data_IF_269936876987
#
_entry.id   IF_269936876987
#
_cell.length_a   1.000
_cell.length_b   1.000
_cell.length_c   1.000
_cell.angle_alpha   90.00
_cell.angle_beta   90.00
_cell.angle_gamma   90.00
#
_symmetry.space_group_name_H-M   'P 1'
#
loop_
_entity.id
_entity.type
_entity.pdbx_description
1 polymer ?
#
# COMPACT_ATOMS: atom_id res chain seq x y z
N UNK A 1 10.10 -16.71 -14.52
CA UNK A 1 8.84 -16.51 -14.80
C UNK A 1 8.71 -16.77 -13.10
N UNK A 2 8.02 -15.57 -12.73
CA UNK A 2 7.69 -15.45 -11.22
C UNK A 2 6.65 -14.25 -10.31
N UNK A 3 6.03 -14.50 -9.62
CA UNK A 3 5.52 -13.11 -9.24
C UNK A 3 5.88 -11.68 -9.13
N UNK A 4 7.39 -11.85 -8.22
CA UNK A 4 8.36 -10.94 -7.98
C UNK A 4 9.16 -11.28 -6.67
N UNK A 5 9.98 -10.38 -6.23
CA UNK A 5 10.82 -10.36 -5.19
C UNK A 5 10.32 -8.91 -4.29
N UNK A 6 11.05 -9.30 -3.45
CA UNK A 6 11.02 -8.60 -2.08
C UNK A 6 12.56 -8.29 -1.42
N UNK A 7 12.73 -7.03 -1.10
CA UNK A 7 13.65 -6.61 -0.40
C UNK A 7 14.11 -6.39 0.82
N UNK A 8 14.64 -7.43 1.82
CA UNK A 8 14.79 -6.84 3.57
C UNK A 8 15.79 -5.79 3.45
N UNK A 9 15.44 -4.91 4.49
CA UNK A 9 16.31 -3.65 4.57
C UNK A 9 17.83 -4.32 4.76
N UNK A 10 18.00 -4.95 4.89
CA UNK A 10 19.40 -5.67 4.87
C UNK A 10 20.21 -5.91 3.92
N UNK A 11 19.63 -6.19 2.98
CA UNK A 11 19.95 -6.24 1.44
C UNK A 11 20.32 -4.59 1.11
N UNK A 12 20.45 -3.66 1.46
CA UNK A 12 20.99 -2.56 1.38
C UNK A 12 20.46 -1.47 0.39
N UNK A 13 19.40 -1.91 -0.55
CA UNK A 13 18.45 -1.61 -1.29
C UNK A 13 17.40 -0.69 -1.33
N UNK A 14 17.09 0.62 -1.53
CA UNK A 14 15.87 1.16 -1.13
C UNK A 14 14.57 0.96 -1.85
N UNK A 15 14.75 0.26 -2.89
CA UNK A 15 13.37 -0.41 -2.98
C UNK A 15 12.74 -1.30 -2.50
N UNK A 16 11.22 -1.23 -1.86
CA UNK A 16 10.62 -2.98 -0.92
C UNK A 16 10.78 -3.84 -1.90
N UNK A 17 10.47 -3.81 -3.24
CA UNK A 17 9.89 -5.02 -4.27
C UNK A 17 9.38 -4.61 -5.63
N UNK A 18 9.78 -5.77 -6.69
CA UNK A 18 9.18 -5.25 -7.60
C UNK A 18 8.43 -6.44 -7.84
N UNK A 19 7.37 -6.42 -8.53
CA UNK A 19 6.64 -6.73 -9.04
C UNK A 19 6.67 -7.21 -10.73
N UNK A 20 6.69 -8.70 -11.34
CA UNK A 20 6.60 -8.67 -12.98
C UNK A 20 5.64 -8.60 -13.20
N UNK A 21 5.24 -7.67 -13.61
CA UNK A 21 3.89 -7.08 -13.95
C UNK A 21 3.40 -7.90 -14.98
N UNK A 22 3.90 -8.34 -16.07
CA UNK A 22 3.74 -9.09 -17.59
C UNK A 22 3.86 -10.51 -17.11
N UNK A 23 4.40 -10.96 -16.24
CA UNK A 23 4.61 -12.50 -15.66
C UNK A 23 3.21 -12.74 -15.29
N UNK A 24 2.62 -11.65 -14.43
CA UNK A 24 1.29 -11.99 -13.50
C UNK A 24 0.01 -12.07 -14.65
N UNK A 25 -0.02 -11.16 -15.31
CA UNK A 25 -1.03 -10.62 -16.54
C UNK A 25 -0.57 -10.75 -17.74
N UNK A 26 -1.08 -11.56 -18.70
CA UNK A 26 -1.03 -12.09 -19.83
C UNK A 26 -1.50 -10.83 -20.56
N UNK A 27 -0.56 -10.25 -21.71
CA UNK A 27 -1.02 -8.64 -22.47
C UNK A 27 -1.01 -7.51 -21.58
N UNK A 28 -0.64 -7.01 -20.29
CA UNK A 28 0.12 -6.36 -20.08
C UNK A 28 1.53 -5.78 -20.77
N UNK A 29 2.46 -6.32 -21.13
CA UNK A 29 3.21 -6.08 -22.12
C UNK A 29 2.91 -6.90 -23.32
N UNK A 30 2.54 -6.21 -24.46
CA UNK A 30 2.19 -7.36 -25.88
C UNK A 30 3.55 -7.54 -26.62
N UNK A 31 4.74 -7.03 -26.01
CA UNK A 31 6.09 -7.19 -26.85
C UNK A 31 6.79 -8.79 -26.18
N UNK A 32 6.92 -9.79 -26.87
CA UNK A 32 6.96 -10.49 -26.34
C UNK A 32 8.50 -11.03 -25.86
N UNK A 33 9.65 -9.91 -25.84
CA UNK A 33 10.86 -9.38 -25.81
C UNK A 33 11.02 -8.80 -24.44
N UNK A 34 10.11 -7.92 -23.60
CA UNK A 34 9.90 -7.40 -22.96
C UNK A 34 9.16 -7.53 -21.65
N UNK A 35 9.30 -7.25 -20.65
CA UNK A 35 9.29 -7.39 -19.34
C UNK A 35 8.80 -5.78 -18.99
N UNK A 36 7.30 -6.07 -18.05
CA UNK A 36 6.64 -4.81 -17.28
C UNK A 36 7.38 -5.19 -15.82
N UNK A 37 7.69 -4.03 -15.27
CA UNK A 37 8.17 -4.24 -13.89
C UNK A 37 7.27 -2.87 -13.07
N UNK A 38 7.14 -3.39 -11.99
CA UNK A 38 6.26 -2.41 -10.99
C UNK A 38 7.08 -2.35 -9.96
N UNK A 39 7.40 -1.34 -9.53
CA UNK A 39 8.77 -1.08 -8.26
C UNK A 39 8.06 -0.45 -7.24
N UNK A 40 7.81 -1.19 -6.38
CA UNK A 40 7.61 -0.14 -4.82
C UNK A 40 8.96 0.31 -4.09
N UNK A 41 8.50 1.86 -3.93
CA UNK A 41 9.59 1.90 -3.20
C UNK A 41 8.60 3.52 -1.81
N UNK A 42 10.44 3.27 -0.94
CA UNK A 42 9.46 4.29 0.41
C UNK A 42 8.81 3.29 1.68
N UNK A 43 8.38 3.63 1.74
CA UNK A 43 7.66 2.68 3.39
C UNK A 43 8.17 3.27 4.56
N UNK A 44 7.78 2.93 5.64
CA UNK A 44 7.78 3.49 7.03
C UNK A 44 9.44 3.41 7.68
N UNK A 45 10.06 2.78 7.10
CA UNK A 45 11.65 2.87 7.17
C UNK A 45 12.65 3.97 6.63
N UNK A 46 11.80 4.32 5.21
CA UNK A 46 12.45 5.36 4.14
C UNK A 46 12.75 6.69 4.96
N UNK A 47 12.07 7.47 5.50
CA UNK A 47 12.58 8.42 6.04
C UNK A 47 13.59 8.60 7.35
N UNK A 48 14.02 7.64 7.69
CA UNK A 48 15.09 7.63 8.75
C UNK A 48 16.58 7.13 7.73
N UNK A 49 16.51 6.41 6.72
CA UNK A 49 17.46 5.39 5.94
C UNK A 49 17.80 6.00 4.99
N UNK A 50 16.80 6.98 4.09
CA UNK A 50 17.07 7.62 2.81
C UNK A 50 16.65 9.14 2.82
N UNK A 51 15.90 9.55 3.75
CA UNK A 51 15.71 10.70 4.07
C UNK A 51 14.38 10.97 3.44
N UNK A 52 13.51 10.23 3.00
CA UNK A 52 11.68 9.72 2.81
C UNK A 52 11.99 10.46 1.22
N UNK A 53 10.50 9.75 0.64
CA UNK A 53 10.26 9.99 -0.68
C UNK A 53 9.42 11.41 -0.87
N UNK A 54 8.70 12.22 -0.06
CA UNK A 54 8.66 13.13 0.49
C UNK A 54 9.07 14.25 -0.43
N UNK A 55 9.21 15.18 -1.77
CA UNK A 55 9.98 16.21 -2.47
C UNK A 55 11.36 15.59 -3.44
N UNK A 56 11.28 14.21 -3.71
CA UNK A 56 12.09 13.98 -4.63
C UNK A 56 10.69 14.07 -5.78
N UNK A 57 11.76 14.14 -6.89
CA UNK A 57 10.82 14.02 -8.79
C UNK A 57 10.88 12.73 -9.17
N UNK A 58 10.28 12.94 -9.72
CA UNK A 58 10.32 11.64 -10.66
C UNK A 58 11.23 10.75 -10.86
N UNK A 59 12.32 11.59 -11.53
CA UNK A 59 13.47 11.04 -11.97
C UNK A 59 14.79 10.71 -11.38
N UNK A 60 13.88 11.42 -9.96
CA UNK A 60 14.61 10.87 -8.69
C UNK A 60 14.60 9.35 -8.13
N UNK A 61 13.46 9.26 -8.75
CA UNK A 61 12.56 8.18 -7.79
C UNK A 61 13.24 7.24 -8.71
N UNK A 62 13.05 7.24 -10.36
CA UNK A 62 13.55 6.41 -11.37
C UNK A 62 14.65 5.90 -11.19
N UNK A 63 15.74 7.08 -10.96
CA UNK A 63 17.37 6.30 -10.81
C UNK A 63 17.29 5.77 -9.52
N UNK A 64 16.95 6.00 -8.55
CA UNK A 64 16.81 5.36 -7.54
C UNK A 64 16.24 3.39 -7.53
N UNK A 65 14.99 3.63 -8.48
CA UNK A 65 14.78 2.45 -8.52
C UNK A 65 15.41 1.35 -9.42
N UNK A 66 16.23 1.95 -10.56
CA UNK A 66 17.10 1.60 -11.38
C UNK A 66 18.24 1.00 -10.91
N UNK A 67 18.90 1.88 -10.28
CA UNK A 67 19.89 1.68 -9.36
C UNK A 67 19.57 0.23 -8.93
N UNK A 68 19.00 -0.13 -8.05
CA UNK A 68 18.69 -1.27 -7.17
C UNK A 68 17.96 -2.05 -7.99
N UNK A 69 17.67 -2.10 -9.10
CA UNK A 69 16.93 -2.77 -9.77
C UNK A 69 18.69 -3.52 -11.02
N UNK A 70 19.64 -2.82 -11.09
CA UNK A 70 21.35 -2.93 -11.46
C UNK A 70 21.57 -3.68 -10.53
N UNK A 71 21.26 -3.70 -9.54
CA UNK A 71 21.93 -4.36 -7.70
C UNK A 71 21.20 -5.73 -7.98
N UNK A 72 20.08 -6.06 -8.76
CA UNK A 72 19.48 -6.95 -8.04
C UNK A 72 18.60 -7.70 -9.04
N UNK A 73 18.85 -7.18 -10.31
CA UNK A 73 18.09 -8.03 -11.23
C UNK A 73 18.42 -8.23 -12.66
N UNK A 74 19.17 -6.90 -13.01
CA UNK A 74 20.08 -7.09 -14.27
C UNK A 74 21.55 -7.34 -13.86
N UNK A 75 21.62 -7.73 -15.65
CA UNK A 75 23.27 -7.74 -16.10
C UNK A 75 24.24 -6.87 -15.43
N UNK A 76 25.52 -6.94 -14.80
CA UNK A 76 26.51 -6.02 -14.68
C UNK A 76 26.59 -5.38 -16.08
N UNK A 77 26.57 -4.11 -15.57
CA UNK A 77 26.89 -3.10 -17.02
C UNK A 77 25.92 -2.40 -17.20
N UNK A 78 24.90 -2.70 -16.76
CA UNK A 78 23.62 -2.07 -17.14
C UNK A 78 22.99 -0.57 -16.48
N UNK A 79 23.80 0.11 -15.98
CA UNK A 79 23.65 1.01 -15.16
C UNK A 79 23.26 2.36 -16.07
N UNK A 80 23.51 2.25 -17.41
CA UNK A 80 23.65 3.54 -18.10
C UNK A 80 21.89 3.15 -18.80
N UNK A 81 21.48 1.93 -18.98
CA UNK A 81 20.39 1.44 -20.13
C UNK A 81 19.22 1.70 -19.10
N UNK A 82 18.15 3.21 -18.96
CA UNK A 82 17.04 3.01 -18.56
C UNK A 82 16.23 2.40 -18.80
N UNK A 83 15.27 2.26 -18.06
CA UNK A 83 13.77 1.40 -18.69
C UNK A 83 13.01 2.15 -19.30
N UNK A 84 12.15 1.77 -19.85
CA UNK A 84 10.95 2.49 -20.81
C UNK A 84 10.39 3.03 -18.92
N UNK A 85 10.08 4.21 -19.03
CA UNK A 85 9.21 4.52 -17.73
C UNK A 85 7.99 5.24 -18.25
N UNK A 86 7.00 4.23 -17.54
CA UNK A 86 5.28 4.50 -17.49
C UNK A 86 4.92 5.52 -16.88
N UNK A 87 5.19 5.47 -15.95
CA UNK A 87 4.84 6.19 -14.99
C UNK A 87 5.51 6.39 -13.51
N UNK A 88 5.13 7.27 -12.62
CA UNK A 88 6.04 7.44 -11.53
C UNK A 88 4.64 8.17 -10.51
N UNK A 89 3.95 7.96 -9.16
CA UNK A 89 3.11 8.22 -8.24
C UNK A 89 3.65 7.62 -6.78
N UNK A 90 3.72 8.65 -6.56
CA UNK A 90 3.68 9.04 -4.88
C UNK A 90 2.68 8.71 -4.21
N UNK A 91 2.62 8.49 -3.26
CA UNK A 91 0.96 7.82 -2.22
C UNK A 91 1.70 8.53 -1.06
N UNK A 92 1.67 9.71 -0.50
CA UNK A 92 1.93 10.43 1.04
C UNK A 92 1.71 9.82 2.02
N UNK A 93 0.17 9.20 1.55
CA UNK A 93 -0.24 8.65 2.99
C UNK A 93 -0.65 7.02 2.56
N UNK A 94 -0.18 5.98 1.95
CA UNK A 94 -0.27 5.02 1.14
C UNK A 94 -1.03 4.16 2.24
N UNK A 95 -0.40 3.56 2.98
CA UNK A 95 -0.98 2.44 3.82
C UNK A 95 -0.64 2.70 5.58
N UNK A 96 -1.82 2.76 6.43
CA UNK A 96 -1.60 3.03 7.78
C UNK A 96 -1.26 2.03 8.20
N UNK A 97 -0.47 2.42 9.16
CA UNK A 97 0.82 1.98 9.83
C UNK A 97 -0.32 1.28 10.96
N UNK A 98 -0.19 -0.03 11.58
CA UNK A 98 -1.26 -0.22 12.67
C UNK A 98 -0.38 -0.54 14.08
N UNK A 99 0.58 0.03 14.35
CA UNK A 99 1.39 -0.21 15.27
C UNK A 99 1.13 -0.61 17.01
N UNK A 100 2.13 -0.92 17.57
CA UNK A 100 1.95 -1.20 18.87
C UNK A 100 1.04 0.07 19.59
N UNK A 101 -0.09 -0.55 20.30
CA UNK A 101 -1.34 0.07 20.99
C UNK A 101 -2.63 0.54 19.85
N UNK A 102 -2.26 0.30 18.74
CA UNK A 102 -3.69 0.49 17.57
C UNK A 102 -4.67 -0.17 17.38
N UNK A 103 -5.03 -1.01 18.23
CA UNK A 103 -6.04 -1.88 18.92
C UNK A 103 -6.71 -0.89 20.27
N UNK A 104 -5.52 -0.86 21.25
CA UNK A 104 -6.11 0.27 21.88
C UNK A 104 -6.69 1.42 21.50
N UNK A 105 -6.38 2.18 21.05
CA UNK A 105 -6.60 3.41 20.06
C UNK A 105 -7.85 3.23 19.54
N UNK A 106 -8.58 2.66 18.80
CA UNK A 106 -9.31 1.99 18.39
C UNK A 106 -9.96 2.03 19.01
N UNK A 107 -10.29 1.08 20.21
CA UNK A 107 -11.17 0.71 20.99
C UNK A 107 -11.75 2.14 22.25
N UNK A 108 -10.70 2.96 22.38
CA UNK A 108 -10.70 4.39 23.09
C UNK A 108 -11.56 5.08 22.10
N UNK A 109 -11.22 5.07 21.04
CA UNK A 109 -11.87 6.18 19.81
C UNK A 109 -13.67 5.53 19.79
N UNK A 110 -13.60 4.10 19.75
CA UNK A 110 -15.17 3.63 19.83
C UNK A 110 -15.95 4.05 20.93
N UNK A 111 -15.44 4.29 22.45
CA UNK A 111 -15.60 4.12 23.65
C UNK A 111 -16.10 5.79 23.96
N UNK A 112 -14.67 6.26 23.46
CA UNK A 112 -15.04 7.92 23.67
C UNK A 112 -16.44 8.56 22.15
N UNK A 113 -16.87 7.84 21.11
CA UNK A 113 -18.00 8.27 20.58
C UNK A 113 -19.21 7.51 21.14
N UNK A 114 -19.41 6.36 22.06
CA UNK A 114 -20.60 5.85 23.07
C UNK A 114 -20.53 6.90 24.36
N UNK A 115 -19.24 7.11 25.32
CA UNK A 115 -19.44 8.44 26.49
C UNK A 115 -19.60 9.42 25.82
N UNK A 116 -19.49 10.16 24.69
CA UNK A 116 -20.00 11.30 24.55
C UNK A 116 -21.56 11.49 23.72
N UNK A 117 -22.52 10.24 23.80
CA UNK A 117 -23.60 9.85 23.38
C UNK A 117 -23.91 9.96 21.87
N UNK A 118 -22.55 9.87 21.15
CA UNK A 118 -22.66 10.36 19.74
C UNK A 118 -23.06 8.39 18.76
N UNK A 119 -24.51 8.71 18.92
CA UNK A 119 -24.95 7.61 17.94
C UNK A 119 -25.01 7.28 16.42
N UNK A 120 -25.05 6.42 15.90
CA UNK A 120 -25.46 6.13 14.34
C UNK A 120 -24.12 6.95 13.60
N UNK A 121 -23.22 6.69 14.55
CA UNK A 121 -21.50 6.72 14.08
C UNK A 121 -20.86 5.80 14.08
N UNK A 122 -20.21 4.84 13.13
CA UNK A 122 -19.32 4.23 13.17
C UNK A 122 -17.94 4.22 12.57
N UNK A 123 -17.11 3.67 13.25
CA UNK A 123 -15.91 4.21 12.78
C UNK A 123 -14.90 3.11 11.61
N UNK A 124 -15.27 2.93 10.61
CA UNK A 124 -15.10 1.61 9.12
C UNK A 124 -13.87 2.70 8.22
N UNK A 125 -13.16 1.32 7.91
CA UNK A 125 -12.00 1.50 7.07
C UNK A 125 -11.07 0.81 6.67
N UNK A 126 -9.90 0.99 6.73
CA UNK A 126 -8.47 0.07 6.42
C UNK A 126 -7.68 -0.15 7.44
N UNK A 127 -8.17 0.79 8.06
CA UNK A 127 -7.38 1.45 9.62
C UNK A 127 -7.96 0.72 10.85
N UNK A 128 -9.29 0.06 10.42
CA UNK A 128 -9.87 -0.26 11.66
C UNK A 128 -10.17 -2.08 10.89
N UNK A 129 -11.13 -2.05 9.55
CA UNK A 129 -11.17 -3.31 9.02
C UNK A 129 -9.39 -4.48 8.58
N UNK A 130 -8.74 -3.90 8.28
CA UNK A 130 -7.56 -4.41 8.08
C UNK A 130 -6.99 -3.77 6.72
N UNK A 131 -5.53 -3.76 6.01
CA UNK A 131 -5.27 -3.03 4.92
C UNK A 131 -5.55 -3.61 3.63
N UNK A 132 -5.64 -5.04 3.23
CA UNK A 132 -5.86 -5.55 2.59
C UNK A 132 -7.22 -5.31 1.73
N UNK A 133 -7.35 -5.15 0.78
CA UNK A 133 -8.39 -4.65 -0.16
C UNK A 133 -9.90 -5.87 0.29
N UNK A 134 -9.29 -7.30 -0.19
CA UNK A 134 -10.21 -8.49 0.42
C UNK A 134 -10.84 -7.84 2.02
N UNK A 135 -9.94 -7.52 2.90
CA UNK A 135 -9.85 -7.51 4.70
C UNK A 135 -11.32 -5.75 4.31
N UNK A 136 -11.16 -4.94 3.78
CA UNK A 136 -11.62 -3.77 3.29
C UNK A 136 -13.32 -4.12 3.00
N UNK A 137 -13.46 -4.71 2.07
CA UNK A 137 -14.96 -4.99 1.42
C UNK A 137 -15.28 -5.79 2.76
N UNK A 138 -14.97 -7.09 3.18
CA UNK A 138 -15.25 -7.56 4.25
C UNK A 138 -15.86 -6.80 5.12
N UNK A 139 -15.00 -6.10 5.90
CA UNK A 139 -15.25 -5.24 7.08
C UNK A 139 -16.36 -4.32 6.48
N UNK A 140 -16.18 -3.77 5.09
CA UNK A 140 -17.23 -2.97 4.76
C UNK A 140 -18.99 -3.67 5.21
N UNK A 141 -18.91 -4.52 4.64
CA UNK A 141 -20.04 -5.67 4.57
C UNK A 141 -20.40 -5.63 6.51
N UNK A 142 -19.21 -6.08 6.97
CA UNK A 142 -19.80 -6.12 8.14
C UNK A 142 -20.31 -4.97 8.74
N UNK A 143 -19.86 -3.92 8.61
CA UNK A 143 -20.21 -2.60 9.28
C UNK A 143 -21.42 -2.24 8.88
N UNK A 144 -21.72 -2.43 7.14
CA UNK A 144 -23.22 -2.24 6.94
C UNK A 144 -24.12 -2.85 7.70
N UNK A 145 -24.01 -4.12 8.44
CA UNK A 145 -25.32 -4.57 8.98
C UNK A 145 -25.05 -3.83 10.28
N UNK A 146 -24.57 -3.39 10.81
CA UNK A 146 -24.57 -2.77 12.15
C UNK A 146 -25.06 -1.41 12.10
N UNK A 147 -24.99 -0.69 10.50
CA UNK A 147 -25.98 0.71 10.20
C UNK A 147 -27.05 0.23 10.13
N UNK A 148 -27.23 -1.00 9.24
CA UNK A 148 -28.66 -1.23 9.08
C UNK A 148 -29.77 -1.78 10.72
N UNK A 149 -29.14 -2.35 11.25
CA UNK A 149 -29.74 -2.68 12.86
C UNK A 149 -29.90 -1.56 13.59
N UNK A 150 -29.22 -0.72 13.55
CA UNK A 150 -28.90 0.49 13.91
C UNK A 150 -30.20 1.82 13.29
N UNK A 151 -30.79 1.62 12.07
CA UNK A 151 -30.90 1.75 11.59
C UNK A 151 -33.11 1.59 11.97
N UNK A 152 -32.62 0.18 11.55
CA UNK A 152 -33.88 -0.48 11.94
C UNK A 152 -34.45 -0.35 13.12
N UNK A 153 -33.78 -0.30 14.18
CA UNK A 153 -33.95 0.07 15.90
C UNK A 153 -34.53 1.79 16.24
N UNK A 154 -33.75 2.52 15.77
CA UNK A 154 -34.39 3.85 15.58
C UNK A 154 -35.18 4.54 14.72
N UNK A 155 -36.20 3.55 13.78
CA UNK A 155 -37.45 3.64 13.21
C UNK A 155 -38.79 2.68 14.04
N UNK A 156 -39.33 3.28 14.40
CA UNK A 156 -40.49 2.32 15.19
C UNK A 156 -40.92 1.66 14.28
N UNK A 157 -41.19 0.42 14.18
CA UNK A 157 -41.98 -0.63 13.32
C UNK A 157 -43.91 -0.05 13.30
N UNK A 158 -43.96 0.74 12.13
CA UNK A 158 -45.08 0.88 11.61
C UNK A 158 -46.28 -0.09 12.43
#
# INVERSE_FOLDING_TARGET
NGFGQLHPRSQGVRTLGTIYSSSLFPGREPDPEKIMLLHYIGGARDPELYGGIEGLTDEQIVEATHKDTCATMLKPGMEKEFPNVLGVRVWPRAIPQLDVGHAKRLERAKGGLEAAGVKGVFLAGNYAGGVALGRCVEFGLEIAKDVESFISEAVPAK
#
